data_IF_852854893050
#
_entry.id   IF_852854893050
#
_cell.length_a   1.000
_cell.length_b   1.000
_cell.length_c   1.000
_cell.angle_alpha   90.00
_cell.angle_beta   90.00
_cell.angle_gamma   90.00
#
_symmetry.space_group_name_H-M   'P 1'
#
loop_
_entity.id
_entity.type
_entity.pdbx_description
1 polymer ?
#
# COMPACT_ATOMS: atom_id res chain seq x y z
N UNK A 1 -29.02 7.46 -16.33
CA UNK A 1 -28.69 6.31 -15.08
C UNK A 1 -27.45 7.43 -15.61
N UNK A 2 -26.29 7.39 -14.45
CA UNK A 2 -25.29 8.15 -14.67
C UNK A 2 -24.39 6.68 -15.44
N UNK A 3 -23.56 6.94 -16.52
CA UNK A 3 -22.90 6.61 -17.04
C UNK A 3 -21.44 6.21 -17.06
N UNK A 4 -20.40 5.08 -16.51
CA UNK A 4 -19.47 5.61 -16.71
C UNK A 4 -18.32 4.75 -17.37
N UNK A 5 -18.05 4.75 -18.53
CA UNK A 5 -17.45 4.30 -19.60
C UNK A 5 -16.00 3.53 -19.01
N UNK A 6 -15.66 2.38 -19.30
CA UNK A 6 -14.42 1.72 -18.80
C UNK A 6 -13.27 1.82 -19.56
N UNK A 7 -13.44 2.05 -20.54
CA UNK A 7 -12.62 2.81 -21.38
C UNK A 7 -11.62 4.53 -20.56
N UNK A 8 -12.88 5.03 -20.30
CA UNK A 8 -12.36 6.18 -19.33
C UNK A 8 -11.68 6.06 -18.65
N UNK A 9 -12.08 4.89 -17.72
CA UNK A 9 -11.45 5.04 -16.46
C UNK A 9 -9.56 4.31 -16.72
N UNK A 10 -9.84 3.46 -17.24
CA UNK A 10 -8.42 3.05 -17.97
C UNK A 10 -7.56 3.76 -18.12
N UNK A 11 -7.41 4.54 -18.74
CA UNK A 11 -6.88 5.98 -19.61
C UNK A 11 -6.95 6.86 -18.45
N UNK A 12 -7.80 7.09 -17.34
CA UNK A 12 -7.56 8.14 -16.54
C UNK A 12 -6.54 7.38 -15.14
N UNK A 13 -6.71 5.85 -15.40
CA UNK A 13 -6.02 5.08 -14.52
C UNK A 13 -4.27 5.20 -15.02
N UNK A 14 -4.50 5.09 -16.20
CA UNK A 14 -2.91 5.13 -16.59
C UNK A 14 -2.05 6.33 -17.18
N UNK A 15 -3.20 7.21 -17.01
CA UNK A 15 -2.16 8.97 -16.43
C UNK A 15 -1.87 9.22 -15.05
N UNK A 16 -2.85 8.79 -14.19
CA UNK A 16 -2.52 8.66 -13.03
C UNK A 16 -1.36 8.27 -12.57
N UNK A 17 -1.08 6.75 -13.16
CA UNK A 17 0.48 5.83 -12.70
C UNK A 17 1.09 6.00 -13.37
N UNK A 18 1.02 6.62 -14.21
CA UNK A 18 2.43 7.15 -15.49
C UNK A 18 2.98 8.68 -15.27
N UNK A 19 2.44 9.48 -14.76
CA UNK A 19 2.14 10.93 -14.51
C UNK A 19 2.62 11.91 -15.90
N UNK A 20 2.21 10.76 -17.00
CA UNK A 20 1.98 11.49 -17.92
C UNK A 20 1.06 10.92 -19.29
N UNK A 21 0.84 11.91 -19.91
CA UNK A 21 0.05 11.09 -20.96
C UNK A 21 0.11 10.36 -22.42
N UNK A 22 1.78 11.03 -22.21
CA UNK A 22 2.05 10.16 -23.39
C UNK A 22 2.29 8.21 -22.82
N UNK A 23 3.33 8.25 -22.29
CA UNK A 23 3.48 7.44 -21.42
C UNK A 23 2.31 6.44 -21.15
N UNK A 24 0.99 6.78 -20.89
CA UNK A 24 -0.21 6.43 -20.43
C UNK A 24 -0.64 6.35 -22.11
N UNK A 25 -0.93 6.74 -23.08
CA UNK A 25 -1.35 6.41 -24.44
C UNK A 25 -0.41 5.02 -24.73
N UNK A 26 1.03 5.11 -24.14
CA UNK A 26 1.87 3.60 -24.85
C UNK A 26 1.06 2.70 -24.09
N UNK A 27 0.71 2.53 -22.81
CA UNK A 27 0.31 1.60 -21.71
C UNK A 27 -1.39 1.50 -22.34
N UNK A 28 -2.26 1.82 -23.02
CA UNK A 28 -3.25 1.89 -23.08
C UNK A 28 -3.28 1.11 -24.49
N UNK A 29 -2.63 1.33 -25.64
CA UNK A 29 -2.06 1.12 -26.54
C UNK A 29 -3.45 2.14 -27.80
N UNK A 30 -3.51 3.27 -27.12
CA UNK A 30 -4.03 5.11 -27.87
C UNK A 30 -3.03 6.14 -28.38
N UNK A 31 -3.71 6.78 -28.92
CA UNK A 31 -3.10 7.95 -29.11
C UNK A 31 -2.63 8.93 -28.29
N UNK A 32 -2.12 9.80 -27.86
CA UNK A 32 -1.97 10.63 -26.74
C UNK A 32 -3.09 11.64 -26.97
N UNK A 33 -3.71 12.07 -27.92
CA UNK A 33 -5.09 12.76 -28.27
C UNK A 33 -6.46 12.07 -27.59
N UNK A 34 -6.44 10.81 -28.31
CA UNK A 34 -7.28 10.06 -27.54
C UNK A 34 -7.66 9.83 -25.60
N UNK A 35 -6.23 9.62 -25.17
CA UNK A 35 -6.03 9.48 -23.67
C UNK A 35 -6.38 10.71 -23.27
N UNK A 36 -6.59 11.80 -23.94
CA UNK A 36 -6.34 13.24 -23.56
C UNK A 36 -8.37 14.02 -23.26
N UNK A 37 -8.48 13.29 -24.98
CA UNK A 37 -10.16 13.28 -25.18
C UNK A 37 -11.12 12.32 -23.79
N UNK A 38 -10.17 11.51 -23.55
CA UNK A 38 -10.89 10.87 -22.35
C UNK A 38 -10.98 11.50 -20.75
N UNK A 39 -9.92 11.49 -21.01
CA UNK A 39 -10.10 12.22 -19.57
C UNK A 39 -10.69 13.31 -19.42
N UNK A 40 -10.74 14.46 -20.40
CA UNK A 40 -11.97 15.27 -20.68
C UNK A 40 -13.85 14.87 -20.61
N UNK A 41 -14.48 14.14 -21.29
CA UNK A 41 -15.24 13.22 -21.44
C UNK A 41 -15.52 12.54 -19.90
N UNK A 42 -14.52 11.82 -19.39
CA UNK A 42 -14.20 11.52 -18.23
C UNK A 42 -15.20 12.48 -16.62
N UNK A 43 -14.23 14.31 -17.31
CA UNK A 43 -14.16 14.88 -16.19
C UNK A 43 -15.55 15.69 -16.63
N UNK A 44 -15.88 15.78 -18.07
CA UNK A 44 -17.53 16.05 -18.60
C UNK A 44 -18.85 15.46 -17.24
N UNK A 45 -18.91 13.90 -17.52
CA UNK A 45 -19.68 13.46 -17.10
C UNK A 45 -19.38 13.46 -15.30
N UNK A 46 -18.32 13.50 -14.82
CA UNK A 46 -18.76 14.13 -13.37
C UNK A 46 -18.29 15.15 -12.86
N UNK A 47 -18.71 15.96 -14.05
CA UNK A 47 -19.27 17.66 -13.73
C UNK A 47 -17.69 18.15 -12.76
N UNK A 48 -16.48 17.45 -12.85
CA UNK A 48 -15.42 18.05 -11.74
C UNK A 48 -14.03 18.00 -12.66
N UNK A 49 -12.82 18.77 -12.73
CA UNK A 49 -11.52 18.27 -12.84
C UNK A 49 -10.71 17.65 -11.82
N UNK A 50 -10.53 15.99 -12.45
CA UNK A 50 -10.01 15.25 -11.66
C UNK A 50 -8.21 15.30 -11.51
N UNK A 51 -8.12 15.79 -12.70
CA UNK A 51 -6.33 16.42 -12.85
C UNK A 51 -6.11 17.57 -12.64
N UNK A 52 -4.99 18.39 -11.73
CA UNK A 52 -4.26 19.26 -12.19
C UNK A 52 -3.41 19.35 -13.43
N UNK A 53 -3.16 20.50 -14.29
CA UNK A 53 -2.34 20.70 -15.28
C UNK A 53 -1.25 21.94 -15.25
N UNK A 54 -0.51 20.97 -14.37
CA UNK A 54 0.59 21.87 -14.61
C UNK A 54 1.70 21.15 -15.60
N UNK A 55 2.74 22.51 -16.52
CA UNK A 55 3.30 22.42 -17.70
C UNK A 55 4.18 21.30 -18.02
N UNK A 56 4.54 20.80 -16.44
CA UNK A 56 5.58 19.77 -16.10
C UNK A 56 5.28 18.63 -15.24
N UNK A 57 4.08 18.17 -14.88
CA UNK A 57 3.49 17.55 -14.10
C UNK A 57 1.91 17.18 -14.17
N UNK A 58 1.45 15.78 -14.04
CA UNK A 58 -0.39 15.31 -13.79
C UNK A 58 0.00 14.73 -12.34
N UNK A 59 -0.82 16.06 -11.66
CA UNK A 59 -1.53 15.61 -10.38
C UNK A 59 -2.60 15.48 -10.21
N UNK A 60 -3.17 14.56 -9.21
CA UNK A 60 -4.63 14.24 -8.75
C UNK A 60 -5.42 15.84 -7.97
N UNK A 61 -6.78 16.15 -8.37
CA UNK A 61 -7.50 16.81 -7.87
C UNK A 61 -7.70 16.33 -6.65
N UNK A 62 -8.17 16.56 -5.21
CA UNK A 62 -9.02 15.83 -4.14
C UNK A 62 -9.99 15.26 -4.84
N UNK A 63 -10.56 15.60 -5.98
CA UNK A 63 -11.69 14.62 -6.15
C UNK A 63 -11.35 13.21 -7.14
N UNK A 64 -10.26 13.91 -8.10
CA UNK A 64 -9.14 13.17 -8.65
C UNK A 64 -8.92 11.90 -7.95
N UNK A 65 -8.18 12.06 -6.74
CA UNK A 65 -7.87 11.18 -5.75
C UNK A 65 -9.29 10.09 -5.41
N UNK A 66 -10.43 10.57 -5.28
CA UNK A 66 -11.92 9.82 -4.52
C UNK A 66 -11.90 9.16 -6.28
N UNK A 67 -12.04 9.36 -7.60
CA UNK A 67 -12.00 9.41 -8.49
C UNK A 67 -11.62 7.68 -9.18
N UNK A 68 -10.21 8.25 -8.82
CA UNK A 68 -9.04 6.63 -8.95
C UNK A 68 -8.98 5.98 -8.13
N UNK A 69 -9.70 6.02 -6.69
CA UNK A 69 -10.11 4.75 -6.00
C UNK A 69 -11.30 4.41 -6.97
N UNK A 70 -12.34 4.64 -6.69
CA UNK A 70 -13.39 3.76 -7.33
C UNK A 70 -13.17 3.58 -8.97
N UNK A 71 -12.29 4.34 -9.83
CA UNK A 71 -11.77 3.71 -11.09
C UNK A 71 -11.30 2.59 -10.93
N UNK A 72 -10.26 2.56 -10.13
CA UNK A 72 -9.63 0.92 -9.77
C UNK A 72 -10.17 0.26 -9.59
N UNK A 73 -11.49 0.06 -8.13
CA UNK A 73 -12.39 -0.75 -7.66
C UNK A 73 -13.19 -1.05 -9.17
N UNK A 74 -13.77 -0.31 -9.48
CA UNK A 74 -14.53 -0.68 -10.95
C UNK A 74 -13.95 -2.00 -11.98
N UNK A 75 -13.08 -1.20 -12.08
CA UNK A 75 -12.28 -1.81 -13.75
C UNK A 75 -11.40 -3.32 -12.85
N UNK A 76 -11.23 -2.98 -11.41
CA UNK A 76 -11.06 -4.69 -10.98
C UNK A 76 -12.03 -5.78 -11.10
N UNK A 77 -13.51 -5.10 -10.59
CA UNK A 77 -14.68 -5.70 -10.37
C UNK A 77 -15.29 -6.32 -11.88
N UNK A 78 -15.11 -5.30 -12.95
CA UNK A 78 -15.07 -6.17 -14.42
C UNK A 78 -14.36 -7.00 -14.52
N UNK A 79 -12.80 -7.23 -14.55
CA UNK A 79 -12.14 -8.04 -14.32
C UNK A 79 -12.25 -9.19 -13.77
N UNK A 80 -12.87 -9.55 -12.54
CA UNK A 80 -13.56 -10.37 -11.74
C UNK A 80 -14.47 -10.75 -12.23
N UNK A 81 -16.08 -9.76 -12.97
CA UNK A 81 -17.52 -10.77 -13.36
C UNK A 81 -16.78 -11.65 -14.53
N UNK A 82 -15.84 -11.44 -15.46
CA UNK A 82 -15.32 -11.55 -16.63
C UNK A 82 -14.67 -12.92 -16.21
N UNK A 83 -13.85 -13.00 -15.26
CA UNK A 83 -13.25 -13.96 -15.08
C UNK A 83 -14.36 -15.15 -14.60
N UNK A 84 -14.78 -14.81 -13.53
CA UNK A 84 -16.01 -15.55 -12.59
C UNK A 84 -16.92 -16.25 -13.64
N UNK A 85 -17.30 -15.48 -14.93
CA UNK A 85 -18.56 -15.92 -15.81
C UNK A 85 -17.39 -16.74 -17.36
N UNK A 86 -16.30 -16.14 -17.38
CA UNK A 86 -16.14 -17.18 -18.57
C UNK A 86 -14.38 -17.54 -18.69
N UNK A 87 -13.61 -17.44 -17.65
CA UNK A 87 -12.59 -17.81 -17.03
C UNK A 87 -12.71 -19.75 -16.42
N UNK A 88 -11.74 -20.50 -16.98
CA UNK A 88 -11.37 -21.46 -16.16
C UNK A 88 -11.63 -21.39 -14.75
N UNK A 89 -12.15 -22.37 -13.45
CA UNK A 89 -12.12 -21.93 -12.63
C UNK A 89 -10.82 -22.15 -11.97
N UNK A 90 -10.75 -21.06 -11.22
CA UNK A 90 -9.10 -21.01 -10.30
C UNK A 90 -9.17 -22.34 -9.19
N UNK A 91 -7.64 -23.00 -9.50
CA UNK A 91 -7.59 -23.91 -8.73
C UNK A 91 -5.71 -23.78 -8.05
N UNK A 92 -5.75 -24.13 -7.04
CA UNK A 92 -4.55 -24.71 -6.80
C UNK A 92 -3.81 -23.76 -5.49
N UNK A 93 -2.58 -23.81 -5.19
CA UNK A 93 -2.48 -23.57 -3.41
C UNK A 93 -1.81 -22.48 -4.15
N UNK A 94 -1.76 -20.98 -3.68
CA UNK A 94 -0.91 -19.44 -3.63
C UNK A 94 -0.58 -19.45 -2.43
N UNK A 95 0.85 -19.02 -2.02
CA UNK A 95 1.57 -18.88 -0.80
C UNK A 95 1.92 -17.12 -0.79
N UNK A 96 1.33 -16.70 0.07
CA UNK A 96 0.92 -15.16 0.09
C UNK A 96 1.92 -14.85 1.11
N UNK A 97 3.03 -14.00 0.75
CA UNK A 97 3.80 -13.29 2.17
C UNK A 97 3.45 -12.01 2.17
N UNK A 98 3.53 -11.60 3.34
CA UNK A 98 2.53 -10.78 4.03
C UNK A 98 3.30 -9.97 5.34
N UNK A 99 3.93 -8.10 4.82
CA UNK A 99 4.14 -7.78 5.95
C UNK A 99 3.04 -8.03 7.22
N UNK A 100 3.34 -7.91 8.22
CA UNK A 100 2.75 -7.93 9.58
C UNK A 100 1.74 -6.59 9.86
N UNK A 101 2.48 -5.71 9.16
CA UNK A 101 1.66 -4.29 9.12
C UNK A 101 0.17 -4.62 8.60
N UNK A 102 -0.21 -5.54 7.61
CA UNK A 102 -1.19 -5.59 6.84
C UNK A 102 -2.12 -6.46 7.25
N UNK A 103 -1.56 -7.37 8.15
CA UNK A 103 -2.85 -8.03 9.07
C UNK A 103 -4.35 -7.19 10.02
N UNK A 104 -5.01 -6.66 9.03
CA UNK A 104 -6.03 -5.69 9.28
C UNK A 104 -7.27 -6.36 9.09
N UNK A 105 -8.27 -5.57 9.50
CA UNK A 105 -10.00 -6.49 9.17
C UNK A 105 -9.86 -6.51 7.96
N UNK A 106 -9.74 -5.48 7.02
CA UNK A 106 -10.23 -5.03 5.75
C UNK A 106 -9.74 -6.11 5.00
N UNK A 107 -8.34 -6.65 4.77
CA UNK A 107 -7.56 -7.32 3.69
C UNK A 107 -7.85 -8.66 4.82
N UNK A 108 -8.69 -9.53 5.83
CA UNK A 108 -8.58 -10.34 6.22
C UNK A 108 -10.39 -10.78 5.38
N UNK A 109 -11.51 -9.77 5.22
CA UNK A 109 -12.75 -9.84 4.10
C UNK A 109 -12.29 -9.56 3.19
N UNK A 110 -11.55 -9.09 2.38
CA UNK A 110 -10.97 -9.01 1.23
C UNK A 110 -10.29 -10.94 0.66
N UNK A 111 -9.49 -10.99 1.56
CA UNK A 111 -9.09 -12.53 1.40
C UNK A 111 -10.62 -13.49 1.73
N UNK A 112 -11.24 -13.59 2.34
CA UNK A 112 -12.68 -14.45 2.80
C UNK A 112 -13.46 -14.28 1.80
N UNK A 113 -13.60 -13.68 1.04
CA UNK A 113 -14.41 -13.28 -0.07
C UNK A 113 -13.57 -13.72 -1.31
N UNK A 114 -12.56 -13.43 -1.57
CA UNK A 114 -12.04 -14.08 -2.98
C UNK A 114 -11.99 -15.83 -2.67
N UNK A 115 -11.69 -16.52 -1.34
CA UNK A 115 -11.91 -18.11 -0.66
C UNK A 115 -12.69 -17.99 -1.49
N UNK A 116 -14.14 -17.66 -0.65
CA UNK A 116 -15.21 -17.75 -0.98
C UNK A 116 -15.84 -17.84 -2.43
N UNK A 117 -15.35 -17.13 -3.40
CA UNK A 117 -15.99 -17.05 -4.91
C UNK A 117 -14.88 -17.87 -5.35
N UNK A 118 -13.35 -18.35 -4.97
CA UNK A 118 -12.52 -19.75 -5.50
C UNK A 118 -12.66 -20.70 -4.56
N UNK A 119 -13.42 -21.71 -4.50
CA UNK A 119 -13.35 -22.84 -3.47
C UNK A 119 -12.35 -23.80 -3.53
N UNK A 120 -11.82 -24.01 -5.01
CA UNK A 120 -10.81 -24.69 -5.50
C UNK A 120 -9.34 -23.85 -4.91
N UNK A 121 -8.87 -23.14 -4.73
CA UNK A 121 -8.38 -22.28 -4.32
C UNK A 121 -7.64 -22.63 -2.58
N UNK A 122 -6.34 -22.84 -2.82
CA UNK A 122 -5.99 -22.37 -1.35
C UNK A 122 -4.87 -21.77 -1.20
N UNK A 123 -5.04 -21.02 0.12
CA UNK A 123 -4.33 -19.93 0.80
C UNK A 123 -3.38 -20.27 1.99
N UNK A 124 -2.35 -19.95 1.54
CA UNK A 124 -1.17 -20.25 2.43
C UNK A 124 -0.36 -18.73 2.95
N UNK A 125 -0.55 -17.87 4.09
CA UNK A 125 -0.55 -16.82 4.08
C UNK A 125 0.81 -17.13 5.59
N UNK A 126 1.84 -16.27 4.95
CA UNK A 126 2.97 -16.08 5.97
C UNK A 126 3.16 -14.24 6.62
N UNK A 127 3.53 -14.01 7.44
CA UNK A 127 3.71 -12.82 8.04
C UNK A 127 5.45 -12.50 8.10
N UNK A 128 5.55 -12.00 8.18
CA UNK A 128 7.41 -11.86 8.02
C UNK A 128 8.34 -9.98 7.52
N UNK A 129 9.55 -9.92 8.19
CA UNK A 129 9.64 -8.78 7.20
C UNK A 129 9.84 -8.61 6.12
N UNK A 130 9.83 -7.41 5.54
CA UNK A 130 9.70 -7.34 3.71
C UNK A 130 10.88 -7.59 2.96
N UNK A 131 12.02 -7.39 3.41
CA UNK A 131 13.58 -7.73 3.24
C UNK A 131 13.53 -9.61 2.59
N UNK A 132 12.71 -9.84 4.24
CA UNK A 132 12.92 -11.72 4.07
C UNK A 132 11.82 -12.03 2.95
N UNK A 133 10.76 -11.74 3.00
CA UNK A 133 9.41 -11.66 2.31
C UNK A 133 10.09 -11.41 0.56
N UNK A 134 10.62 -10.56 0.43
CA UNK A 134 11.44 -10.37 -0.86
C UNK A 134 12.18 -10.95 -1.25
N UNK A 135 13.49 -12.02 -0.58
CA UNK A 135 14.33 -12.89 -0.37
C UNK A 135 13.57 -14.06 -0.91
N UNK A 136 12.72 -14.26 0.11
CA UNK A 136 11.61 -15.96 -0.10
C UNK A 136 10.79 -15.80 -1.27
N UNK A 137 10.18 -14.95 -1.59
CA UNK A 137 9.44 -14.71 -3.11
C UNK A 137 10.97 -15.08 -4.32
N UNK A 138 11.87 -14.66 -4.53
CA UNK A 138 12.81 -14.75 -4.91
C UNK A 138 13.32 -16.17 -5.19
N UNK A 139 13.54 -17.06 -3.71
CA UNK A 139 13.73 -18.78 -3.65
C UNK A 139 12.33 -19.32 -4.03
N UNK A 140 10.83 -18.60 -4.73
CA UNK A 140 9.86 -19.28 -4.96
C UNK A 140 9.11 -19.79 -3.45
N UNK A 141 9.33 -19.08 -2.48
CA UNK A 141 8.43 -19.74 -1.46
C UNK A 141 7.57 -18.96 -1.28
N UNK A 142 7.36 -17.69 -2.01
CA UNK A 142 6.01 -17.20 -2.05
C UNK A 142 5.92 -17.21 -2.72
N UNK A 143 4.26 -17.11 -4.14
CA UNK A 143 3.86 -16.92 -5.23
C UNK A 143 3.38 -15.53 -5.33
N UNK A 144 3.52 -14.45 -4.21
CA UNK A 144 2.77 -13.20 -4.36
C UNK A 144 3.56 -12.96 -2.87
N UNK A 145 3.90 -11.72 -2.93
CA UNK A 145 4.35 -10.68 -1.74
C UNK A 145 3.71 -9.27 -1.56
N UNK A 146 3.20 -8.62 -0.82
CA UNK A 146 2.65 -7.60 -0.09
C UNK A 146 3.48 -7.44 1.08
N UNK A 147 4.17 -6.26 0.60
CA UNK A 147 5.53 -5.91 1.81
C UNK A 147 5.41 -4.42 1.35
N UNK A 148 6.08 -3.56 2.08
CA UNK A 148 6.88 -2.56 1.80
C UNK A 148 8.36 -2.17 1.20
N UNK A 149 8.15 -1.10 0.62
CA UNK A 149 9.49 -1.28 -0.35
C UNK A 149 11.02 -0.52 0.15
N UNK A 150 11.48 -1.82 -0.43
CA UNK A 150 13.41 -1.42 0.64
C UNK A 150 13.77 -0.82 -0.08
N UNK A 151 14.66 -0.03 0.68
CA UNK A 151 15.20 1.24 0.10
C UNK A 151 14.74 2.15 -0.94
N UNK A 152 16.05 2.45 -2.14
CA UNK A 152 15.55 3.18 -3.54
C UNK A 152 15.42 2.05 -4.20
N UNK A 153 14.86 0.37 -3.68
CA UNK A 153 14.61 -0.32 -4.98
C UNK A 153 13.56 -0.08 -5.84
N UNK A 154 13.32 -0.45 -7.09
CA UNK A 154 12.29 -0.34 -7.86
C UNK A 154 11.11 -1.38 -8.24
N UNK A 155 11.86 -2.38 -6.99
CA UNK A 155 10.94 -3.96 -7.28
C UNK A 155 9.52 -3.52 -7.00
N UNK A 156 8.82 -4.44 -7.44
CA UNK A 156 7.13 -4.36 -7.07
C UNK A 156 6.46 -3.31 -7.74
N UNK A 157 5.68 -3.49 -7.62
CA UNK A 157 4.25 -2.27 -7.83
C UNK A 157 3.59 -1.65 -6.97
N UNK A 158 3.67 -0.19 -6.78
CA UNK A 158 3.48 0.42 -5.75
C UNK A 158 1.89 0.32 -5.42
N UNK A 159 1.39 -0.17 -4.45
CA UNK A 159 -0.31 0.46 -4.26
C UNK A 159 -0.65 1.13 -3.10
N UNK A 160 -0.11 1.34 -2.54
CA UNK A 160 -0.33 2.81 -1.65
C UNK A 160 1.13 3.43 -1.11
N UNK A 161 1.30 4.65 -0.70
CA UNK A 161 1.86 4.98 -0.37
C UNK A 161 1.42 5.79 1.23
N UNK A 162 1.88 5.51 2.31
CA UNK A 162 1.65 6.19 3.59
C UNK A 162 2.76 6.75 4.40
N UNK A 163 2.25 8.15 5.39
CA UNK A 163 2.78 8.74 5.88
C UNK A 163 3.32 7.68 7.07
N UNK A 164 4.79 7.89 7.53
CA UNK A 164 5.20 7.40 8.81
C UNK A 164 5.08 7.98 9.63
N UNK A 165 4.36 8.13 11.19
CA UNK A 165 3.88 8.41 11.94
C UNK A 165 4.65 8.12 13.71
N UNK A 166 4.77 9.02 14.80
CA UNK A 166 5.47 8.97 15.66
C UNK A 166 4.63 8.93 16.60
N UNK A 167 4.54 7.65 17.60
CA UNK A 167 3.36 6.83 17.88
C UNK A 167 3.25 6.82 19.97
N UNK A 168 2.95 6.86 20.61
CA UNK A 168 2.93 7.03 21.94
C UNK A 168 1.76 6.32 22.13
N UNK A 169 1.32 5.82 23.49
CA UNK A 169 -0.21 5.52 24.42
C UNK A 169 -0.22 7.18 24.91
N UNK A 170 -1.63 6.92 25.19
CA UNK A 170 -2.66 8.30 25.54
C UNK A 170 -2.40 8.90 26.62
N UNK A 171 -1.41 8.21 27.63
CA UNK A 171 -1.31 8.38 28.93
C UNK A 171 0.19 8.18 29.28
N UNK A 172 0.77 7.87 27.77
CA UNK A 172 2.42 7.44 28.14
C UNK A 172 2.89 8.96 28.83
N UNK A 173 3.92 9.21 29.53
CA UNK A 173 4.90 10.22 29.86
C UNK A 173 5.74 10.61 29.13
N UNK A 174 5.71 9.98 27.76
CA UNK A 174 6.99 10.34 26.57
C UNK A 174 6.07 11.17 25.53
N UNK A 175 6.63 12.19 25.30
CA UNK A 175 6.00 13.26 24.53
C UNK A 175 7.14 14.01 23.46
N UNK A 176 8.09 13.20 22.86
CA UNK A 176 9.45 13.50 21.99
C UNK A 176 10.06 14.76 22.61
N UNK A 177 10.11 15.28 23.80
CA UNK A 177 10.89 16.20 24.38
C UNK A 177 12.03 15.57 24.80
N UNK A 178 12.17 14.17 25.50
CA UNK A 178 13.06 13.97 26.43
C UNK A 178 14.67 13.87 25.36
N UNK A 179 15.83 14.32 26.45
CA UNK A 179 16.83 14.10 25.13
C UNK A 179 17.37 13.25 25.05
N UNK A 180 17.26 12.17 25.17
CA UNK A 180 17.78 10.78 24.20
C UNK A 180 16.31 10.22 24.90
N UNK A 181 16.16 10.11 23.13
CA UNK A 181 14.70 9.53 23.01
C UNK A 181 14.64 7.49 23.42
N UNK A 182 14.04 7.35 23.92
CA UNK A 182 13.53 6.04 24.13
C UNK A 182 12.82 5.14 22.90
N UNK A 183 13.16 4.35 22.34
CA UNK A 183 12.18 3.72 20.62
C UNK A 183 12.22 2.32 21.30
N UNK A 184 10.93 2.22 20.54
CA UNK A 184 10.33 0.81 20.68
C UNK A 184 10.25 0.38 19.25
N UNK A 185 10.98 -0.40 18.65
CA UNK A 185 11.01 -0.54 17.04
C UNK A 185 11.17 -1.90 16.57
N UNK A 186 11.08 -2.55 15.49
CA UNK A 186 10.65 -3.39 14.72
C UNK A 186 12.69 -3.96 14.89
N UNK A 187 13.12 -5.45 14.86
CA UNK A 187 14.51 -5.44 14.13
C UNK A 187 15.27 -5.45 13.20
N UNK A 188 16.08 -5.05 13.10
CA UNK A 188 16.74 -4.79 11.56
C UNK A 188 17.00 -6.40 11.39
N UNK A 189 16.71 -6.31 9.46
CA UNK A 189 16.70 -5.64 8.64
C UNK A 189 14.90 -4.27 8.76
N UNK A 190 14.55 -3.28 9.12
CA UNK A 190 13.41 -3.20 8.78
C UNK A 190 13.30 -1.90 8.21
N UNK A 191 12.17 -1.56 7.35
CA UNK A 191 12.12 -0.61 6.56
C UNK A 191 11.66 0.72 7.18
N UNK A 192 11.04 0.61 8.03
CA UNK A 192 10.84 1.50 9.14
C UNK A 192 11.74 1.99 10.16
N UNK A 193 12.22 0.91 10.74
CA UNK A 193 13.40 1.15 11.38
C UNK A 193 14.53 2.10 10.57
N UNK A 194 14.87 2.16 9.92
CA UNK A 194 16.09 2.62 9.34
C UNK A 194 15.57 3.93 8.75
N UNK A 195 14.35 3.83 8.32
CA UNK A 195 14.06 5.18 8.22
C UNK A 195 13.48 6.12 9.85
N UNK A 196 13.45 5.39 10.53
CA UNK A 196 13.38 6.19 11.50
C UNK A 196 14.80 6.87 12.24
N UNK A 197 16.01 5.58 12.10
CA UNK A 197 17.14 5.88 12.85
C UNK A 197 17.54 6.90 11.66
N UNK A 198 18.14 7.10 10.45
CA UNK A 198 18.20 7.61 9.52
C UNK A 198 17.78 9.23 9.68
N UNK A 199 16.44 9.54 9.98
CA UNK A 199 15.87 10.49 10.25
C UNK A 199 16.62 11.46 11.70
N UNK A 200 16.85 10.52 12.64
CA UNK A 200 17.26 10.73 13.63
C UNK A 200 18.54 11.17 13.72
N UNK A 201 19.30 10.00 12.70
CA UNK A 201 20.84 10.38 12.52
C UNK A 201 20.85 11.84 11.80
N UNK A 202 19.75 12.33 10.67
CA UNK A 202 20.06 13.49 10.12
C UNK A 202 19.59 14.91 10.73
N UNK A 203 18.91 14.79 11.88
CA UNK A 203 18.55 16.20 12.82
C UNK A 203 19.34 16.23 13.91
N UNK A 204 21.03 15.35 14.19
CA UNK A 204 21.37 15.01 14.89
C UNK A 204 20.69 14.64 16.60
N UNK A 205 19.51 14.38 16.39
CA UNK A 205 18.39 13.46 17.58
C UNK A 205 19.06 12.61 18.42
N UNK A 206 19.34 12.38 19.94
CA UNK A 206 19.86 11.41 20.55
C UNK A 206 18.62 10.55 20.68
N UNK A 207 19.06 8.66 20.78
CA UNK A 207 17.81 8.02 20.96
C UNK A 207 18.78 7.07 21.75
N UNK A 208 17.67 5.72 22.40
CA UNK A 208 18.15 4.51 22.91
C UNK A 208 16.99 3.80 22.38
N UNK A 209 17.62 2.43 22.32
CA UNK A 209 16.68 1.42 21.70
C UNK A 209 16.00 0.85 22.99
N UNK A 210 14.93 0.56 23.41
CA UNK A 210 14.20 0.35 24.36
C UNK A 210 13.60 -0.86 24.30
N UNK A 211 12.90 -1.19 23.51
CA UNK A 211 11.85 -2.40 22.66
C UNK A 211 12.22 -3.09 21.54
N UNK A 212 12.88 -4.34 21.29
CA UNK A 212 13.06 -4.73 19.78
C UNK A 212 11.62 -5.68 19.70
N UNK A 213 11.05 -5.43 18.74
CA UNK A 213 10.15 -7.12 18.59
C UNK A 213 9.32 -6.60 16.81
N UNK A 214 9.64 -8.12 16.91
CA UNK A 214 9.04 -8.05 15.22
C UNK A 214 7.49 -7.72 14.84
N UNK A 215 6.72 -7.73 16.06
CA UNK A 215 5.18 -7.73 16.41
C UNK A 215 4.87 -6.63 16.41
N UNK A 216 3.85 -6.36 15.60
CA UNK A 216 3.16 -5.13 15.66
C UNK A 216 2.62 -4.83 17.17
N UNK A 217 2.20 -6.19 17.25
CA UNK A 217 1.73 -6.28 19.31
C UNK A 217 2.19 -5.92 20.03
N UNK A 218 3.20 -6.60 20.17
CA UNK A 218 4.33 -5.80 20.92
C UNK A 218 4.76 -4.31 21.18
N UNK A 219 5.52 -4.33 19.83
CA UNK A 219 5.77 -2.79 19.46
C UNK A 219 4.02 -1.55 20.07
N UNK A 220 2.99 -2.15 19.90
CA UNK A 220 1.81 -1.46 20.59
C UNK A 220 2.09 -1.42 22.04
N UNK A 221 1.95 -2.32 22.55
CA UNK A 221 1.98 -2.69 23.90
C UNK A 221 3.10 -2.13 24.32
N UNK A 222 4.60 -2.00 23.84
CA UNK A 222 5.42 -1.43 24.48
C UNK A 222 5.50 0.57 24.67
N UNK A 223 4.66 0.69 23.47
CA UNK A 223 4.05 2.42 23.30
C UNK A 223 3.02 2.88 24.49
N UNK A 224 2.41 1.88 24.24
CA UNK A 224 0.99 1.90 25.83
C UNK A 224 1.86 2.01 26.58
N UNK A 225 2.72 1.23 27.32
CA UNK A 225 3.06 1.34 28.59
C UNK A 225 4.36 2.40 28.99
N UNK A 226 4.91 3.21 27.89
CA UNK A 226 5.66 4.29 28.30
C UNK A 226 7.06 3.62 27.64
N UNK A 227 7.15 2.49 27.50
CA UNK A 227 8.50 1.89 27.44
C UNK A 227 9.65 2.40 26.42
N UNK A 228 8.90 3.29 25.43
CA UNK A 228 9.11 3.58 24.24
C UNK A 228 7.98 4.10 23.29
N UNK A 229 9.11 5.21 22.31
CA UNK A 229 8.26 5.90 21.06
C UNK A 229 8.03 4.63 19.75
N UNK A 230 6.96 4.45 19.28
CA UNK A 230 7.30 3.68 18.02
C UNK A 230 6.53 4.60 16.91
N UNK A 231 7.05 3.88 15.74
CA UNK A 231 6.62 4.91 14.41
C UNK A 231 5.74 3.34 13.63
N UNK A 232 4.70 4.00 12.99
CA UNK A 232 3.45 3.26 12.37
C UNK A 232 2.91 3.87 11.46
N UNK A 233 3.14 3.78 9.75
CA UNK A 233 2.14 4.03 9.02
C UNK A 233 1.06 4.14 9.38
N UNK A 234 0.56 5.23 8.74
CA UNK A 234 -0.89 6.51 8.82
C UNK A 234 -1.71 5.26 9.19
N UNK A 235 -2.28 3.78 7.95
CA UNK A 235 -3.15 3.07 8.00
C UNK A 235 -3.14 2.52 9.13
N UNK A 236 -1.90 1.51 9.50
CA UNK A 236 -1.24 0.92 10.65
C UNK A 236 -1.44 1.30 11.98
N UNK A 237 -1.32 2.76 12.20
CA UNK A 237 -1.62 2.91 13.83
C UNK A 237 -2.70 2.11 14.62
N UNK A 238 -1.65 1.32 14.95
CA UNK A 238 -3.18 0.36 16.52
C UNK A 238 -3.95 1.72 17.03
N UNK A 239 -4.92 0.92 17.33
CA UNK A 239 -6.41 1.72 18.03
C UNK A 239 -5.71 2.12 19.45
N UNK A 240 -5.75 2.89 19.81
CA UNK A 240 -5.33 3.34 21.57
C UNK A 240 -3.87 4.72 21.43
N UNK A 241 -3.32 4.27 20.28
CA UNK A 241 -1.87 5.29 20.16
C UNK A 241 -2.71 6.35 19.79
N UNK A 242 -1.93 7.37 20.28
CA UNK A 242 -2.06 9.16 19.87
C UNK A 242 -0.72 8.66 18.97
N UNK A 243 -0.86 10.14 17.58
CA UNK A 243 0.45 10.79 17.27
C UNK A 243 1.21 11.81 17.96
N UNK A 244 2.58 11.78 17.66
CA UNK A 244 3.11 12.88 17.91
C UNK A 244 3.17 13.79 17.33
N UNK A 245 2.77 14.99 17.28
CA UNK A 245 2.44 16.01 16.42
C UNK A 245 3.89 17.06 16.39
N UNK A 246 4.15 17.14 17.69
CA UNK A 246 5.64 18.22 17.82
C UNK A 246 7.04 17.70 18.31
N UNK A 247 7.64 18.47 18.17
CA UNK A 247 9.27 18.28 18.64
C UNK A 247 9.48 17.11 18.10
N UNK A 248 8.88 16.58 17.07
CA UNK A 248 9.52 15.24 16.32
C UNK A 248 9.96 15.28 14.84
N UNK A 249 10.99 14.81 14.50
CA UNK A 249 11.34 15.02 12.91
C UNK A 249 10.54 14.03 12.03
N UNK A 250 10.43 14.75 10.95
CA UNK A 250 9.44 14.43 9.87
C UNK A 250 9.63 13.36 9.35
N UNK A 251 9.30 11.81 9.41
CA UNK A 251 9.93 10.79 8.81
C UNK A 251 9.28 10.69 7.27
N UNK A 252 8.58 11.08 7.05
CA UNK A 252 8.04 11.03 5.42
C UNK A 252 7.25 10.01 5.03
N UNK A 253 7.41 9.64 4.04
CA UNK A 253 6.86 8.23 3.77
C UNK A 253 7.18 6.67 3.20
N UNK A 254 5.88 5.88 3.11
CA UNK A 254 6.74 4.66 2.94
C UNK A 254 5.54 3.93 1.51
N UNK A 255 6.80 3.33 0.91
CA UNK A 255 5.67 2.66 -0.15
C UNK A 255 5.05 1.34 0.06
N UNK A 256 4.19 0.92 -0.47
CA UNK A 256 3.54 -0.34 0.40
C UNK A 256 3.44 -0.78 -1.59
N UNK A 257 4.32 -2.30 -2.13
CA UNK A 257 4.31 -2.90 -2.97
C UNK A 257 3.55 -4.37 -2.82
N UNK A 258 2.94 -4.58 -4.35
CA UNK A 258 2.65 -6.01 -4.67
C UNK A 258 3.84 -6.74 -5.64
N UNK A 259 4.46 -7.27 -5.30
CA UNK A 259 5.32 -8.22 -6.78
C UNK A 259 4.97 -9.89 -6.65
N UNK A 260 5.36 -10.15 -7.83
CA UNK A 260 5.16 -11.69 -7.99
C UNK A 260 6.00 -11.73 -9.22
N UNK A 261 6.21 -13.57 -9.46
CA UNK A 261 6.98 -13.69 -10.59
C UNK A 261 6.20 -13.23 -12.08
N UNK A 262 6.84 -13.18 -12.84
CA UNK A 262 6.45 -12.86 -14.55
C UNK A 262 5.71 -13.89 -14.85
N UNK A 263 5.67 -15.02 -14.57
CA UNK A 263 4.65 -15.83 -15.05
C UNK A 263 3.90 -16.82 -14.06
N UNK A 264 3.48 -15.66 -13.13
CA UNK A 264 2.26 -16.23 -11.81
C UNK A 264 1.09 -16.40 -12.66
N UNK A 265 0.48 -17.82 -12.02
CA UNK A 265 -0.76 -18.54 -12.09
C UNK A 265 -2.02 -17.74 -12.15
N UNK A 266 -3.22 -17.79 -12.67
CA UNK A 266 -4.10 -17.33 -12.92
C UNK A 266 -4.58 -16.95 -11.30
N UNK A 267 -4.73 -18.13 -10.41
CA UNK A 267 -4.84 -17.66 -9.08
C UNK A 267 -4.16 -16.84 -8.34
N UNK A 268 -3.08 -16.85 -8.47
CA UNK A 268 -2.24 -15.36 -7.98
C UNK A 268 -2.24 -14.08 -8.90
N UNK A 269 -2.62 -14.01 -9.86
CA UNK A 269 -2.95 -12.83 -10.69
C UNK A 269 -4.53 -12.12 -10.22
N UNK A 270 -5.56 -13.32 -9.85
CA UNK A 270 -6.44 -12.95 -9.44
C UNK A 270 -6.45 -12.34 -8.00
N UNK A 271 -5.18 -13.15 -6.83
CA UNK A 271 -5.40 -12.48 -5.92
C UNK A 271 -4.53 -11.29 -5.82
N UNK A 272 -3.63 -11.02 -6.31
CA UNK A 272 -3.00 -10.02 -6.99
C UNK A 272 -4.12 -8.37 -6.63
N UNK A 273 -5.32 -8.50 -7.87
CA UNK A 273 -5.95 -7.52 -8.32
C UNK A 273 -7.13 -7.63 -7.01
N UNK A 274 -7.32 -8.57 -5.99
CA UNK A 274 -8.03 -8.74 -4.80
C UNK A 274 -7.39 -7.91 -3.65
N UNK A 275 -5.98 -7.79 -3.52
CA UNK A 275 -5.26 -7.31 -2.85
C UNK A 275 -5.23 -5.68 -3.08
N UNK A 276 -5.01 -5.78 -4.27
CA UNK A 276 -4.82 -3.97 -4.74
C UNK A 276 -5.65 -3.22 -4.35
N UNK A 277 -7.10 -4.13 -4.38
CA UNK A 277 -8.43 -3.34 -4.35
C UNK A 277 -8.52 -3.02 -2.84
N UNK A 278 -8.22 -4.23 -1.83
CA UNK A 278 -8.51 -4.12 -0.37
C UNK A 278 -7.20 -2.82 0.15
N UNK A 279 -6.13 -2.69 -0.72
CA UNK A 279 -5.33 -1.89 -0.15
C UNK A 279 -5.67 -0.29 -0.67
N UNK A 280 -6.63 -0.31 -1.33
CA UNK A 280 -7.10 1.04 -1.56
C UNK A 280 -8.40 1.84 -0.80
N UNK A 281 -9.04 0.37 -0.13
CA UNK A 281 -10.51 0.58 1.12
C UNK A 281 -10.07 0.88 2.37
N UNK A 282 -8.81 0.40 3.10
CA UNK A 282 -8.05 0.37 3.92
C UNK A 282 -7.14 2.03 4.57
#
# INVERSE_FOLDING_TARGET
MRHLPPELLRSFLAVVQTGSFTAASERVSLSQSTVSQHIRRLEDILGCSLLERDTRNVSMTRKGEAAYQYAGQIMSLMDEAFTAVSGPALIGTVRLGLSEDFASEGLTHALSNFLQRNPNVELHIATGMSGDLFHSLDEGKFDLVFAKRVGNSRRGQVVRTERLYWCVGPHSPLNGAEPILPLALHPAPSVSRTRVLETLQTVGRPYRITTVSSSVAVLKAAAMAGLGISAFADYVVPQGLVRLEHDMPDLGHLEFVIDKPAHASPAVCALESTLRIAALDI
#
